data_IF_043941461201
#
_entry.id   IF_043941461201
#
_cell.length_a   1.000
_cell.length_b   1.000
_cell.length_c   1.000
_cell.angle_alpha   90.00
_cell.angle_beta   90.00
_cell.angle_gamma   90.00
#
_symmetry.space_group_name_H-M   'P 1'
#
loop_
_entity.id
_entity.type
_entity.pdbx_description
1 polymer ?
#
# COMPACT_ATOMS: atom_id res chain seq x y z
N UNK A 1 -7.15 9.77 -34.61
CA UNK A 1 -7.51 8.18 -34.38
C UNK A 1 -8.66 7.82 -32.91
N UNK A 2 -7.50 8.15 -31.94
CA UNK A 2 -8.38 7.74 -30.86
C UNK A 2 -9.29 8.49 -30.29
N UNK A 3 -9.71 9.84 -30.30
CA UNK A 3 -10.68 10.51 -30.46
C UNK A 3 -11.94 10.39 -30.51
N UNK A 4 -11.51 10.05 -32.18
CA UNK A 4 -12.90 9.39 -33.27
C UNK A 4 -13.38 7.81 -33.15
N UNK A 5 -12.13 6.70 -32.63
CA UNK A 5 -12.61 5.37 -32.23
C UNK A 5 -13.32 5.31 -30.66
N UNK A 6 -13.39 6.58 -30.25
CA UNK A 6 -14.02 6.50 -28.64
C UNK A 6 -15.87 7.33 -28.48
N UNK A 7 -15.43 8.48 -29.82
CA UNK A 7 -16.99 8.82 -29.69
C UNK A 7 -17.88 7.96 -30.78
N UNK A 8 -16.70 7.12 -31.74
CA UNK A 8 -17.96 5.89 -32.39
C UNK A 8 -18.36 4.86 -31.66
N UNK A 9 -17.73 4.70 -30.24
CA UNK A 9 -17.87 3.90 -29.26
C UNK A 9 -18.87 4.63 -28.26
N UNK A 10 -19.37 5.33 -28.50
CA UNK A 10 -20.68 6.24 -27.95
C UNK A 10 -19.80 6.68 -26.35
N UNK A 11 -18.91 7.07 -26.40
CA UNK A 11 -17.92 7.69 -24.88
C UNK A 11 -18.46 9.00 -25.04
N UNK A 12 -18.39 9.54 -24.19
CA UNK A 12 -18.77 10.93 -23.87
C UNK A 12 -17.92 11.38 -24.12
N UNK A 13 -17.40 12.79 -24.90
CA UNK A 13 -16.59 14.08 -25.63
C UNK A 13 -15.11 14.30 -24.94
N UNK A 14 -15.61 14.30 -23.17
CA UNK A 14 -14.71 14.54 -22.07
C UNK A 14 -14.05 13.30 -21.87
N UNK A 15 -14.48 12.04 -21.95
CA UNK A 15 -13.99 10.84 -22.22
C UNK A 15 -12.91 10.95 -23.05
N UNK A 16 -13.60 11.19 -24.17
CA UNK A 16 -13.05 10.40 -26.01
C UNK A 16 -12.01 11.55 -25.83
N UNK A 17 -11.83 13.05 -25.13
CA UNK A 17 -10.70 13.84 -24.99
C UNK A 17 -9.51 13.42 -24.42
N UNK A 18 -9.67 13.02 -23.36
CA UNK A 18 -9.07 12.57 -21.83
C UNK A 18 -7.96 11.15 -22.33
N UNK A 19 -8.93 10.00 -23.52
CA UNK A 19 -8.14 8.89 -23.83
C UNK A 19 -7.00 9.37 -24.99
N UNK A 20 -7.88 10.39 -25.56
CA UNK A 20 -6.69 11.04 -26.93
C UNK A 20 -5.74 11.91 -26.46
N UNK A 21 -5.70 12.63 -25.18
CA UNK A 21 -4.79 13.25 -24.82
C UNK A 21 -3.90 12.02 -24.44
N UNK A 22 -4.17 11.37 -23.69
CA UNK A 22 -3.28 10.00 -23.09
C UNK A 22 -2.67 9.14 -24.57
N UNK A 23 -3.13 9.07 -25.23
CA UNK A 23 -2.64 8.28 -26.40
C UNK A 23 -1.47 9.40 -26.99
N UNK A 24 -2.07 10.85 -27.17
CA UNK A 24 -0.95 11.42 -28.10
C UNK A 24 0.28 11.70 -27.20
N UNK A 25 0.41 11.50 -25.38
CA UNK A 25 1.25 11.79 -25.04
C UNK A 25 2.36 10.29 -25.32
N UNK A 26 1.58 9.35 -25.52
CA UNK A 26 2.52 8.00 -25.16
C UNK A 26 3.39 7.95 -27.23
N UNK A 27 2.58 8.78 -27.89
CA UNK A 27 3.02 8.86 -29.21
C UNK A 27 4.39 9.48 -29.10
N UNK A 28 3.88 11.19 -28.51
CA UNK A 28 5.36 11.95 -28.85
C UNK A 28 6.46 11.51 -27.47
N UNK A 29 6.20 10.60 -26.87
CA UNK A 29 7.48 10.30 -26.20
C UNK A 29 8.23 9.42 -26.69
N UNK A 30 7.73 8.58 -27.94
CA UNK A 30 8.54 7.37 -28.79
C UNK A 30 9.48 8.59 -29.69
N UNK A 31 10.45 7.56 -30.14
CA UNK A 31 11.52 7.87 -31.24
C UNK A 31 10.44 7.58 -32.79
N UNK A 32 10.72 8.52 -33.60
CA UNK A 32 10.06 8.47 -35.09
C UNK A 32 8.65 8.25 -35.30
N UNK A 33 8.17 8.10 -36.32
CA UNK A 33 6.73 7.72 -36.35
C UNK A 33 6.45 6.31 -35.25
N UNK A 34 5.42 6.83 -34.49
CA UNK A 34 5.17 5.29 -33.67
C UNK A 34 3.45 5.42 -33.80
N UNK A 35 2.93 4.21 -33.15
CA UNK A 35 1.56 4.33 -32.77
C UNK A 35 1.32 3.87 -31.12
N UNK A 36 -0.06 4.04 -30.49
CA UNK A 36 -0.32 3.39 -29.45
C UNK A 36 -0.98 1.91 -29.72
N UNK A 37 -0.46 1.14 -28.54
CA UNK A 37 -0.88 -0.14 -28.15
C UNK A 37 -2.13 0.06 -27.77
N UNK A 38 -2.96 -0.73 -27.44
CA UNK A 38 -4.08 -1.10 -26.50
C UNK A 38 -3.43 -1.03 -24.99
N UNK A 39 -2.73 -2.15 -25.19
CA UNK A 39 -1.82 -2.23 -23.61
C UNK A 39 -0.91 -0.91 -23.56
N UNK A 40 -0.38 -0.03 -23.89
CA UNK A 40 -0.07 1.18 -23.83
C UNK A 40 -0.78 2.08 -23.27
N UNK A 41 -2.17 1.92 -24.33
CA UNK A 41 -3.07 3.34 -23.87
C UNK A 41 -3.38 2.70 -22.19
N UNK A 42 -3.64 1.31 -22.19
CA UNK A 42 -4.40 0.80 -20.49
C UNK A 42 -3.30 1.32 -19.62
N UNK A 43 -2.03 0.89 -19.82
CA UNK A 43 -0.87 1.31 -18.78
C UNK A 43 -0.78 2.26 -18.56
N UNK A 44 -1.22 3.17 -19.58
CA UNK A 44 -0.98 5.19 -18.94
C UNK A 44 -1.97 5.68 -18.50
N UNK A 45 -3.43 4.44 -18.56
CA UNK A 45 -4.95 5.50 -18.35
C UNK A 45 -4.73 4.92 -16.71
N UNK A 46 -4.08 3.87 -16.32
CA UNK A 46 -4.14 3.03 -15.22
C UNK A 46 -2.89 3.91 -14.42
N UNK A 47 -1.85 4.60 -15.20
CA UNK A 47 -0.79 5.86 -14.27
C UNK A 47 -1.38 6.75 -14.37
N UNK A 48 -2.11 7.17 -15.21
CA UNK A 48 -3.04 8.89 -14.99
C UNK A 48 -4.00 8.77 -14.14
N UNK A 49 -4.33 7.83 -13.49
CA UNK A 49 -5.71 7.69 -12.10
C UNK A 49 -4.31 7.47 -11.17
N UNK A 50 -3.92 8.58 -9.91
CA UNK A 50 -2.87 8.72 -8.99
C UNK A 50 -3.59 7.10 -8.37
N UNK A 51 -3.42 5.92 -8.55
CA UNK A 51 -3.73 4.48 -7.57
C UNK A 51 -2.96 3.74 -7.86
N UNK A 52 -1.60 3.40 -8.75
CA UNK A 52 -0.94 2.75 -9.30
C UNK A 52 -0.23 1.75 -7.58
N UNK A 53 1.08 2.51 -7.20
CA UNK A 53 1.70 2.16 -6.06
C UNK A 53 2.24 3.01 -5.49
N UNK A 54 2.96 3.01 -4.29
CA UNK A 54 3.32 3.44 -3.17
C UNK A 54 2.52 4.15 -2.04
N UNK A 55 2.74 5.69 -1.43
CA UNK A 55 1.85 6.42 -0.78
C UNK A 55 0.81 7.13 -0.79
N UNK A 56 -0.17 6.83 -0.37
CA UNK A 56 -1.42 7.32 -0.50
C UNK A 56 -2.40 7.49 0.57
N UNK A 57 -2.83 9.04 0.09
CA UNK A 57 -4.09 9.46 1.31
C UNK A 57 -5.08 8.14 1.68
N UNK A 58 -5.98 8.73 2.20
CA UNK A 58 -7.23 7.11 3.04
C UNK A 58 -8.12 7.35 1.80
N UNK A 59 -8.78 8.76 1.03
CA UNK A 59 -9.61 8.47 -0.10
C UNK A 59 -8.81 7.68 -0.89
N UNK A 60 -7.96 7.95 -1.40
CA UNK A 60 -7.09 7.59 -2.43
C UNK A 60 -7.17 6.26 -2.69
N UNK A 61 -6.75 5.42 -1.13
CA UNK A 61 -6.77 4.13 -0.68
C UNK A 61 -7.99 3.47 -1.32
N UNK A 62 -9.37 4.16 -0.49
CA UNK A 62 -10.00 3.41 -0.89
C UNK A 62 -11.11 2.97 -2.15
N UNK A 63 -10.33 4.32 -2.89
CA UNK A 63 -10.66 4.35 -4.30
C UNK A 63 -9.91 2.65 -5.08
N UNK A 64 -8.56 3.20 -4.73
CA UNK A 64 -7.63 2.03 -5.12
C UNK A 64 -8.43 0.36 -4.84
N UNK A 65 -8.74 0.74 -3.32
CA UNK A 65 -9.10 -1.15 -3.17
C UNK A 65 -10.19 -1.41 -3.56
N UNK A 66 -11.56 -0.35 -3.70
CA UNK A 66 -12.64 -0.68 -4.44
C UNK A 66 -12.57 -1.06 -5.75
N UNK A 67 -11.36 -0.14 -6.70
CA UNK A 67 -10.92 -1.26 -8.16
C UNK A 67 -10.18 -1.85 -8.07
N UNK A 68 -9.42 -2.37 -7.12
CA UNK A 68 -8.95 -3.73 -7.32
C UNK A 68 -9.73 -5.02 -6.91
N UNK A 69 -10.54 -4.86 -5.36
CA UNK A 69 -11.82 -6.18 -5.42
C UNK A 69 -12.74 -5.72 -6.53
N UNK A 70 -12.90 -5.03 -7.44
CA UNK A 70 -13.48 -5.25 -8.58
C UNK A 70 -12.94 -5.99 -9.74
N UNK A 71 -11.73 -6.20 -9.76
CA UNK A 71 -10.64 -6.86 -10.39
C UNK A 71 -10.59 -8.21 -10.17
N UNK A 72 -11.44 -8.65 -8.85
CA UNK A 72 -11.05 -9.75 -7.97
C UNK A 72 -10.01 -9.99 -7.28
N UNK A 73 -9.22 -8.72 -7.07
CA UNK A 73 -7.86 -9.04 -6.42
C UNK A 73 -8.03 -8.48 -4.90
N UNK A 74 -7.32 -10.20 -4.15
CA UNK A 74 -7.39 -9.83 -2.59
C UNK A 74 -6.62 -9.50 -2.00
N UNK A 75 -7.39 -8.59 -1.24
CA UNK A 75 -6.59 -7.47 -0.88
C UNK A 75 -6.05 -7.85 0.50
N UNK A 76 -4.77 -7.25 1.47
CA UNK A 76 -3.84 -8.03 2.57
C UNK A 76 -3.49 -6.63 3.05
N UNK A 77 -3.98 -6.23 4.32
CA UNK A 77 -3.52 -5.33 5.12
C UNK A 77 -2.95 -5.63 6.13
N UNK A 78 -1.52 -5.09 6.76
CA UNK A 78 -0.88 -5.15 7.81
C UNK A 78 -0.79 -3.67 8.52
N UNK A 79 -0.19 -3.58 9.31
CA UNK A 79 0.12 -2.18 10.04
C UNK A 79 1.49 -2.63 10.86
N UNK A 80 2.06 -1.10 11.41
CA UNK A 80 3.19 -1.21 12.27
C UNK A 80 4.05 0.34 12.01
N UNK A 81 4.73 0.20 12.62
CA UNK A 81 5.96 1.73 12.93
C UNK A 81 7.13 1.48 11.77
N UNK A 82 7.76 0.40 11.99
CA UNK A 82 8.23 0.27 10.31
C UNK A 82 9.86 1.21 10.99
N UNK A 83 10.12 1.21 12.18
CA UNK A 83 11.36 2.84 12.47
C UNK A 83 12.51 2.23 11.56
N UNK A 84 13.14 0.86 11.98
CA UNK A 84 14.27 0.74 10.93
C UNK A 84 14.17 -0.58 10.62
N UNK A 85 14.46 -0.44 9.23
CA UNK A 85 14.04 -1.83 9.12
C UNK A 85 14.77 -2.80 8.47
N UNK A 86 14.82 -4.02 8.52
CA UNK A 86 15.66 -5.36 8.71
C UNK A 86 15.50 -6.27 8.04
N UNK A 87 15.68 -7.69 7.75
CA UNK A 87 15.90 -8.39 7.26
C UNK A 87 14.13 -9.18 7.75
N UNK A 88 14.12 -9.38 8.84
CA UNK A 88 13.16 -9.83 9.23
C UNK A 88 11.50 -8.90 8.57
N UNK A 89 11.26 -7.68 8.48
CA UNK A 89 10.41 -6.71 8.28
C UNK A 89 10.62 -7.16 6.52
N UNK A 90 11.30 -7.08 6.00
CA UNK A 90 11.27 -7.87 4.43
C UNK A 90 10.89 -9.40 4.36
N UNK A 91 11.05 -10.10 5.06
CA UNK A 91 10.41 -11.34 4.71
C UNK A 91 9.12 -11.42 5.71
N UNK A 92 8.63 -10.75 6.63
CA UNK A 92 7.07 -10.55 6.78
C UNK A 92 6.03 -9.85 5.55
N UNK A 93 6.59 -8.98 5.44
CA UNK A 93 6.02 -8.06 4.21
C UNK A 93 5.97 -9.37 2.93
N UNK A 94 7.18 -10.28 2.47
CA UNK A 94 6.83 -10.91 1.59
C UNK A 94 5.49 -11.59 1.82
N UNK A 95 5.87 -12.64 2.72
CA UNK A 95 5.13 -13.15 3.20
C UNK A 95 3.86 -12.91 3.61
N UNK A 96 3.00 -12.16 4.12
CA UNK A 96 2.04 -11.47 4.13
C UNK A 96 1.50 -11.07 2.82
N UNK A 97 2.19 -10.68 1.70
CA UNK A 97 1.99 -10.20 0.31
C UNK A 97 1.69 -11.40 -0.53
N UNK A 98 2.33 -12.94 -0.44
CA UNK A 98 2.07 -13.79 -0.55
C UNK A 98 0.44 -14.27 -0.13
N UNK A 99 -0.11 -14.24 0.65
CA UNK A 99 -1.94 -14.26 1.10
C UNK A 99 -2.65 -13.71 0.32
N UNK A 100 -2.05 -12.84 -0.89
CA UNK A 100 -2.84 -12.64 -1.98
C UNK A 100 -2.39 -11.17 -2.95
N UNK A 101 -3.46 -10.33 -3.71
CA UNK A 101 -2.60 -10.18 -4.85
C UNK A 101 -2.24 -8.44 -4.41
N UNK A 102 -2.95 -7.81 -3.43
CA UNK A 102 -2.32 -6.49 -3.04
C UNK A 102 -2.01 -6.31 -1.19
N UNK A 103 -0.76 -6.08 -1.23
CA UNK A 103 -0.21 -5.34 0.27
C UNK A 103 -0.64 -4.38 0.61
N UNK A 104 -1.55 -3.57 1.86
CA UNK A 104 -1.79 -2.14 1.83
C UNK A 104 -0.61 -2.38 3.43
N UNK A 105 0.56 -1.27 3.35
CA UNK A 105 1.21 -1.49 4.72
C UNK A 105 0.43 0.30 5.69
N UNK A 106 -0.23 -0.32 6.73
CA UNK A 106 -0.50 1.02 7.54
C UNK A 106 0.74 1.48 8.21
N UNK A 107 1.15 2.46 8.27
CA UNK A 107 2.05 3.13 8.76
C UNK A 107 1.64 4.16 10.03
N UNK A 108 2.33 4.17 11.20
CA UNK A 108 1.91 5.13 12.34
C UNK A 108 2.17 6.28 12.29
N UNK A 109 1.88 7.64 12.51
CA UNK A 109 2.52 8.97 12.62
C UNK A 109 3.51 8.60 13.33
N UNK A 110 3.98 9.74 13.42
CA UNK A 110 5.32 9.96 14.49
C UNK A 110 4.89 10.32 16.08
N UNK A 111 3.73 11.37 15.75
CA UNK A 111 3.13 11.31 17.16
C UNK A 111 2.44 10.09 17.66
N UNK A 112 1.77 9.25 16.88
CA UNK A 112 1.37 7.56 17.37
C UNK A 112 2.65 6.88 17.63
N UNK A 113 3.31 7.37 17.07
CA UNK A 113 4.83 6.35 17.95
C UNK A 113 5.55 6.88 18.91
N UNK A 114 5.42 7.99 19.00
CA UNK A 114 6.03 8.55 20.31
C UNK A 114 5.21 8.63 21.45
N UNK A 115 3.94 8.29 21.32
CA UNK A 115 2.93 8.03 22.51
C UNK A 115 2.78 6.37 22.81
N UNK A 116 3.16 5.69 22.01
CA UNK A 116 3.16 3.84 21.86
C UNK A 116 4.84 3.61 22.78
N UNK A 117 5.72 4.30 22.19
CA UNK A 117 7.03 4.03 22.73
C UNK A 117 8.10 4.92 23.07
N UNK A 118 7.70 6.08 23.31
CA UNK A 118 8.23 7.17 24.27
C UNK A 118 9.10 7.81 23.44
N UNK A 119 9.63 9.11 24.91
CA UNK A 119 10.74 9.75 24.32
C UNK A 119 11.53 8.97 23.25
N UNK A 120 12.22 10.19 22.11
CA UNK A 120 13.36 9.39 21.10
C UNK A 120 13.02 8.22 20.17
N UNK A 121 11.74 8.00 20.08
CA UNK A 121 10.54 7.71 19.08
C UNK A 121 9.78 8.03 18.54
N UNK A 122 9.37 8.19 16.95
CA UNK A 122 10.44 7.02 16.07
C UNK A 122 12.19 8.26 15.96
N UNK A 123 12.94 7.01 15.14
CA UNK A 123 14.12 7.93 14.84
C UNK A 123 13.76 8.62 13.20
N UNK A 124 13.17 7.80 12.76
CA UNK A 124 13.01 8.44 11.34
C UNK A 124 11.48 9.16 11.29
N UNK A 125 11.77 9.84 10.41
CA UNK A 125 10.08 10.35 10.69
C UNK A 125 8.70 9.71 9.30
N UNK A 126 7.31 9.54 9.81
CA UNK A 126 6.79 9.01 8.69
C UNK A 126 6.78 8.89 7.52
N UNK A 127 7.37 10.45 6.98
CA UNK A 127 7.14 10.66 5.52
C UNK A 127 8.59 9.89 4.98
N UNK A 128 9.64 9.69 5.66
CA UNK A 128 10.81 8.96 5.26
C UNK A 128 10.71 6.92 5.24
N UNK A 129 9.90 6.60 6.78
CA UNK A 129 9.42 5.55 6.37
C UNK A 129 8.29 5.03 5.97
N UNK A 130 7.77 5.65 5.06
CA UNK A 130 6.49 5.44 4.19
C UNK A 130 7.34 5.32 2.70
N UNK A 131 7.94 6.59 2.31
CA UNK A 131 8.55 6.18 1.21
C UNK A 131 9.72 4.62 1.18
N UNK A 132 10.25 4.48 2.21
CA UNK A 132 11.12 3.17 2.17
C UNK A 132 10.33 1.82 1.68
N UNK A 133 9.30 1.89 2.58
CA UNK A 133 8.42 0.85 2.58
C UNK A 133 7.67 1.03 1.10
N UNK A 134 7.11 2.39 0.46
CA UNK A 134 6.81 2.05 -1.04
C UNK A 134 7.43 1.76 -2.09
N UNK A 135 8.98 1.71 -1.64
CA UNK A 135 9.97 1.06 -2.32
C UNK A 135 10.55 -0.41 -2.24
N UNK A 136 9.73 -1.07 -1.69
CA UNK A 136 9.69 -2.65 -1.18
C UNK A 136 8.58 -3.33 -2.21
N UNK A 137 9.59 -4.11 -3.46
CA UNK A 137 8.79 -5.27 -3.91
C UNK A 137 7.64 -5.66 -3.72
N UNK A 138 7.49 -6.11 -2.12
CA UNK A 138 6.03 -6.74 -1.72
C UNK A 138 4.94 -5.51 -1.47
N UNK A 139 5.07 -4.38 -1.46
CA UNK A 139 3.79 -3.76 -1.15
C UNK A 139 3.73 -2.62 -2.20
N UNK A 140 2.25 -2.82 -2.40
CA UNK A 140 1.68 -1.96 -3.16
C UNK A 140 1.17 -0.38 -2.66
N UNK A 141 0.34 -0.23 -1.88
CA UNK A 141 0.39 0.74 -1.02
C UNK A 141 0.63 0.85 0.34
N UNK A 142 1.32 2.40 0.93
CA UNK A 142 1.08 2.54 1.77
C UNK A 142 0.55 4.10 2.26
N UNK A 143 -0.18 3.91 3.91
CA UNK A 143 -1.31 4.97 4.42
C UNK A 143 -0.46 5.15 5.90
N UNK A 144 -0.62 6.68 6.33
CA UNK A 144 -0.87 7.13 7.60
C UNK A 144 -1.84 7.21 7.92
N UNK A 145 -1.89 6.71 9.41
CA UNK A 145 -2.69 6.65 10.38
C UNK A 145 -2.16 7.39 11.89
N UNK A 146 -2.92 8.17 12.40
CA UNK A 146 -2.44 8.91 13.60
C UNK A 146 -2.99 8.48 14.90
N UNK A 147 -4.17 8.11 14.99
CA UNK A 147 -4.44 6.49 15.96
C UNK A 147 -3.66 5.99 17.24
N UNK A 148 -4.18 5.53 17.82
CA UNK A 148 -3.36 4.66 18.95
C UNK A 148 -3.53 3.32 18.20
N UNK A 149 -4.72 2.92 17.44
CA UNK A 149 -5.08 1.86 17.03
C UNK A 149 -5.85 2.21 15.89
N UNK A 150 -4.78 1.33 14.85
CA UNK A 150 -5.44 1.23 13.15
C UNK A 150 -6.74 1.03 12.94
N UNK A 151 -7.60 0.78 14.32
CA UNK A 151 -8.97 -0.30 14.02
C UNK A 151 -9.89 0.72 12.61
N UNK A 152 -10.30 2.23 13.17
CA UNK A 152 -10.93 3.10 12.35
C UNK A 152 -10.75 2.74 10.78
N UNK A 153 -9.39 2.68 10.49
CA UNK A 153 -8.66 2.72 8.96
C UNK A 153 -9.32 1.36 8.60
N UNK A 154 -8.77 0.50 9.01
CA UNK A 154 -9.22 -0.91 8.93
C UNK A 154 -10.52 -1.03 8.54
N UNK A 155 -11.64 -0.58 9.73
CA UNK A 155 -12.52 -0.75 9.28
C UNK A 155 -13.22 0.08 8.36
N UNK A 156 -12.82 1.26 7.32
CA UNK A 156 -13.04 1.75 6.59
C UNK A 156 -12.81 0.92 5.31
N UNK A 157 -11.56 0.63 5.08
CA UNK A 157 -10.93 -0.35 4.20
C UNK A 157 -11.34 -1.69 3.83
N UNK A 158 -11.79 -1.99 5.05
CA UNK A 158 -12.32 -3.39 4.89
C UNK A 158 -11.13 -4.67 4.08
N UNK A 159 -10.16 -4.53 4.38
CA UNK A 159 -9.42 -6.19 3.62
C UNK A 159 -9.89 -6.86 4.01
N UNK A 160 -9.68 -7.85 2.78
CA UNK A 160 -9.73 -9.60 2.59
C UNK A 160 -9.31 -10.20 3.80
N UNK A 161 -7.64 -10.18 3.79
CA UNK A 161 -6.67 -10.33 5.11
C UNK A 161 -6.45 -9.16 5.65
N UNK A 162 -6.64 -9.38 7.01
CA UNK A 162 -5.31 -8.52 7.90
C UNK A 162 -4.50 -9.31 8.89
N UNK A 163 -3.25 -9.11 8.47
CA UNK A 163 -2.43 -10.22 8.81
C UNK A 163 -1.49 -8.89 10.08
N UNK A 164 -0.62 -9.48 11.22
CA UNK A 164 0.26 -9.15 12.41
C UNK A 164 0.99 -10.16 12.40
N UNK A 165 2.45 -9.55 12.84
CA UNK A 165 3.31 -10.20 13.13
C UNK A 165 3.38 -10.31 14.74
N UNK A 166 4.12 -11.45 15.45
CA UNK A 166 4.60 -11.61 16.60
C UNK A 166 3.20 -12.86 17.16
N UNK A 167 3.31 -12.51 18.27
CA UNK A 167 2.96 -13.71 19.61
C UNK A 167 1.27 -13.30 20.01
N UNK A 168 0.63 -12.20 18.93
CA UNK A 168 -0.62 -11.67 19.13
C UNK A 168 -2.00 -12.81 19.09
N UNK A 169 -2.50 -13.13 19.71
CA UNK A 169 -4.19 -13.61 19.44
C UNK A 169 -4.87 -13.21 19.18
N UNK A 170 -5.50 -13.56 17.64
CA UNK A 170 -6.60 -13.31 16.78
C UNK A 170 -7.39 -12.25 17.42
N UNK A 171 -8.04 -12.38 18.65
CA UNK A 171 -8.94 -11.56 19.06
C UNK A 171 -8.55 -9.96 19.39
N UNK A 172 -7.53 -10.06 20.07
CA UNK A 172 -6.82 -8.98 20.30
C UNK A 172 -6.53 -7.90 19.61
N UNK A 173 -6.27 -8.30 17.72
CA UNK A 173 -5.86 -7.52 16.73
C UNK A 173 -7.14 -6.37 16.55
N UNK A 174 -6.97 -5.30 16.70
CA UNK A 174 -7.49 -4.05 16.37
C UNK A 174 -7.89 -3.90 15.23
N UNK A 175 -9.24 -4.12 14.62
CA UNK A 175 -9.98 -4.14 13.42
C UNK A 175 -10.11 -5.77 12.78
N UNK A 176 -9.58 -6.76 13.86
CA UNK A 176 -9.72 -7.55 13.45
C UNK A 176 -11.23 -8.04 13.09
N UNK A 177 -11.93 -7.76 14.43
CA UNK A 177 -13.45 -8.33 14.45
C UNK A 177 -14.44 -7.77 12.95
N UNK A 178 -14.01 -6.40 12.95
CA UNK A 178 -14.65 -6.18 12.02
C UNK A 178 -14.56 -6.82 10.00
N UNK A 179 -13.05 -7.11 10.50
CA UNK A 179 -12.50 -7.73 8.96
C UNK A 179 -13.33 -9.23 9.12
N UNK A 180 -13.45 -9.49 9.85
CA UNK A 180 -14.23 -10.80 10.14
C UNK A 180 -15.77 -11.06 10.17
N UNK A 181 -16.27 -10.35 10.41
CA UNK A 181 -17.61 -9.79 10.27
C UNK A 181 -17.82 -9.24 8.84
N UNK A 182 -17.34 -9.12 8.05
CA UNK A 182 -17.33 -8.29 6.56
C UNK A 182 -16.87 -9.91 5.97
N UNK A 183 -16.73 -10.74 6.67
CA UNK A 183 -16.29 -12.41 6.20
C UNK A 183 -14.65 -12.49 5.03
N UNK A 184 -13.86 -11.88 5.51
CA UNK A 184 -12.57 -11.88 5.77
C UNK A 184 -11.58 -12.17 6.77
N UNK A 185 -10.43 -11.95 6.84
CA UNK A 185 -9.41 -12.95 7.88
C UNK A 185 -8.65 -12.72 8.47
N UNK A 186 -8.07 -13.12 9.45
CA UNK A 186 -6.87 -12.82 10.34
C UNK A 186 -6.24 -13.66 10.54
N UNK A 187 -4.95 -13.09 9.86
CA UNK A 187 -3.86 -14.31 9.99
C UNK A 187 -2.21 -13.57 11.00
N UNK A 188 -1.87 -14.49 11.65
CA UNK A 188 -0.69 -14.14 12.49
C UNK A 188 0.71 -14.87 12.14
N UNK A 189 1.56 -13.89 11.35
CA UNK A 189 2.70 -14.64 10.83
C UNK A 189 4.07 -15.03 12.08
N UNK A 190 4.36 -16.15 12.40
CA UNK A 190 5.79 -16.14 13.09
C UNK A 190 6.81 -14.95 12.43
N UNK A 191 7.46 -14.22 13.45
CA UNK A 191 8.79 -13.34 12.85
C UNK A 191 9.56 -14.35 13.00
N UNK A 192 10.87 -14.65 11.72
CA UNK A 192 11.92 -15.11 12.14
C UNK A 192 12.88 -15.01 12.91
N UNK A 193 13.43 -15.66 14.09
CA UNK A 193 13.76 -15.44 15.13
C UNK A 193 15.27 -14.78 14.55
N UNK A 194 15.77 -13.16 15.71
CA UNK A 194 17.12 -13.03 15.49
C UNK A 194 17.79 -11.56 14.99
N UNK A 195 16.32 -10.61 14.58
CA UNK A 195 16.87 -9.86 14.32
C UNK A 195 16.07 -8.65 14.39
N UNK A 196 15.67 -7.78 15.70
CA UNK A 196 15.02 -6.79 15.73
C UNK A 196 15.80 -5.82 15.78
N UNK A 197 15.07 -4.32 15.18
CA UNK A 197 15.44 -2.75 15.67
C UNK A 197 15.93 -2.79 16.75
N UNK A 198 15.53 -2.78 18.26
CA UNK A 198 15.70 -2.75 19.51
C UNK A 198 17.07 -3.26 19.80
N UNK A 199 17.80 -4.67 19.19
CA UNK A 199 18.86 -4.86 18.71
C UNK A 199 19.18 -4.28 18.23
N UNK A 200 19.60 -3.89 17.02
CA UNK A 200 20.64 -3.16 16.44
C UNK A 200 20.87 -2.03 17.05
N UNK A 201 19.31 -0.86 17.52
CA UNK A 201 20.23 0.31 18.38
C UNK A 201 20.82 -0.34 19.69
N UNK A 202 20.48 -1.13 20.24
CA UNK A 202 21.58 -1.66 21.18
C UNK A 202 23.01 -1.83 20.86
N UNK A 203 23.21 -2.51 19.42
CA UNK A 203 24.80 -2.82 19.29
C UNK A 203 25.47 -1.20 18.82
N UNK A 204 24.71 -0.82 18.17
CA UNK A 204 24.89 0.89 17.77
C UNK A 204 25.50 1.42 19.02
N UNK A 205 24.68 1.66 20.06
CA UNK A 205 25.13 2.31 20.96
C UNK A 205 26.18 1.52 22.10
N UNK A 206 26.82 0.25 22.10
CA UNK A 206 27.34 -0.12 22.91
C UNK A 206 29.43 -0.23 21.51
N UNK A 207 29.21 0.73 20.53
CA UNK A 207 30.64 0.93 20.18
C UNK A 207 30.94 2.51 20.51
N UNK A 208 30.33 3.50 21.57
CA UNK A 208 30.71 4.17 22.31
C UNK A 208 31.20 4.07 23.59
#
# INVERSE_FOLDING_TARGET
>A
ATLALAVAAEAQLTQASALANIAAGIVVGKLGTSTVSEAELLNEIHKGQESGYGVVTEDQLKIAVDAAKARGEKIIMTNGCFDILHAGHVSYLTNAKALGARLIVAVNSDASVKRLKGQGRPVNQSDRRMAVLAGLGAVDWVVEFTEDTPQRLIANILPDVLVKGGDYKVEDIAGGKEVIENGGEVNVLNFEQGISTTEIINTIRLED
#
